data_IF_302793581129
#
_entry.id   IF_302793581129
#
_cell.length_a   1.000
_cell.length_b   1.000
_cell.length_c   1.000
_cell.angle_alpha   90.00
_cell.angle_beta   90.00
_cell.angle_gamma   90.00
#
_symmetry.space_group_name_H-M   'P 1'
#
loop_
_entity.id
_entity.type
_entity.pdbx_description
1 polymer ?
#
# COMPACT_ATOMS: atom_id res chain seq x y z
N UNK A 1 -14.09 -4.87 -13.40
CA UNK A 1 -13.39 -4.20 -12.03
C UNK A 1 -11.41 -4.79 -11.39
N UNK A 2 -10.64 -3.72 -11.25
CA UNK A 2 -9.47 -4.38 -11.48
C UNK A 2 -9.16 -3.94 -9.86
N UNK A 3 -8.50 -5.72 -9.40
CA UNK A 3 -8.49 -5.53 -7.89
C UNK A 3 -7.10 -5.04 -7.73
N UNK A 4 -6.01 -4.66 -8.52
CA UNK A 4 -4.60 -4.03 -8.55
C UNK A 4 -4.88 -3.10 -9.34
N UNK A 5 -4.85 -1.83 -9.19
CA UNK A 5 -3.85 -0.85 -10.00
C UNK A 5 -2.63 -0.59 -10.22
N UNK A 6 -1.53 -1.14 -9.43
CA UNK A 6 -0.25 -1.41 -9.24
C UNK A 6 0.32 -2.30 -8.91
N UNK A 7 1.12 -3.52 -9.78
CA UNK A 7 1.56 -4.57 -9.12
C UNK A 7 2.98 -3.98 -8.05
N UNK A 8 2.71 -4.98 -6.98
CA UNK A 8 3.90 -4.77 -5.93
C UNK A 8 4.93 -4.96 -6.32
N UNK A 9 6.42 -4.47 -6.06
CA UNK A 9 7.34 -4.90 -6.39
C UNK A 9 8.08 -5.13 -5.09
N UNK A 10 7.36 -6.45 -4.62
CA UNK A 10 8.20 -6.86 -3.11
C UNK A 10 9.62 -7.23 -2.94
N UNK A 11 9.89 -7.66 -3.98
CA UNK A 11 11.26 -8.15 -4.40
C UNK A 11 12.40 -6.94 -4.10
N UNK A 12 11.61 -5.56 -4.66
CA UNK A 12 12.84 -4.29 -4.55
C UNK A 12 12.51 -3.96 -3.60
N UNK A 13 11.54 -4.31 -2.42
CA UNK A 13 11.76 -3.53 -1.17
C UNK A 13 12.52 -4.47 -0.42
N UNK A 14 12.59 -5.97 -0.26
CA UNK A 14 13.47 -6.46 0.44
C UNK A 14 14.94 -6.11 0.20
N UNK A 15 15.55 -6.03 -1.58
CA UNK A 15 16.58 -6.09 -1.70
C UNK A 15 17.05 -4.65 -1.23
N UNK A 16 15.95 -3.70 -0.83
CA UNK A 16 16.55 -2.27 -0.59
C UNK A 16 16.46 -1.97 1.21
N UNK A 17 15.80 -3.06 1.98
CA UNK A 17 15.76 -3.25 3.25
C UNK A 17 17.24 -3.82 3.58
N UNK A 18 17.55 -5.03 2.73
CA UNK A 18 19.04 -5.76 2.99
C UNK A 18 19.76 -4.63 2.55
N UNK A 19 19.77 -3.98 1.75
CA UNK A 19 21.13 -3.13 1.36
C UNK A 19 21.05 -1.42 2.28
N UNK A 20 19.79 -1.35 2.63
CA UNK A 20 19.82 -0.32 3.95
C UNK A 20 19.28 -0.57 5.29
N UNK A 21 19.53 -1.22 5.88
CA UNK A 21 18.61 -1.40 7.39
C UNK A 21 18.17 -0.62 8.10
N UNK A 22 19.16 0.69 7.72
CA UNK A 22 18.58 2.11 8.86
C UNK A 22 17.55 2.74 8.54
N UNK A 23 17.43 2.57 7.64
CA UNK A 23 16.57 3.58 6.62
C UNK A 23 14.84 2.43 6.83
N UNK A 24 13.82 3.41 7.58
CA UNK A 24 12.21 2.57 7.72
C UNK A 24 11.69 2.77 6.44
N UNK A 25 11.00 1.83 6.49
CA UNK A 25 10.10 0.77 5.01
C UNK A 25 8.70 1.17 5.51
N UNK A 26 7.95 2.16 5.14
CA UNK A 26 6.66 2.69 5.17
C UNK A 26 5.96 1.67 3.50
N UNK A 27 4.78 1.22 3.71
CA UNK A 27 4.04 0.58 2.52
C UNK A 27 2.56 1.51 2.31
N UNK A 28 2.82 1.97 1.23
CA UNK A 28 1.41 3.04 0.69
C UNK A 28 0.68 2.02 -0.24
N UNK A 29 -0.17 1.22 0.27
CA UNK A 29 -1.35 0.45 -0.07
C UNK A 29 -2.71 1.14 -1.07
N UNK A 30 -2.65 2.41 -0.92
CA UNK A 30 -3.45 2.82 -1.50
C UNK A 30 -4.02 3.19 -2.65
N UNK A 31 -2.42 3.33 -3.40
CA UNK A 31 -3.16 3.36 -5.03
C UNK A 31 -2.44 1.56 -5.69
N UNK A 32 -2.06 0.71 -4.60
CA UNK A 32 -1.41 -0.27 -5.16
C UNK A 32 -2.97 -1.17 -5.34
N UNK A 33 -3.71 -1.14 -4.46
CA UNK A 33 -5.34 -1.93 -4.52
C UNK A 33 -6.08 -1.15 -4.63
N UNK A 34 -7.53 -1.78 -4.47
CA UNK A 34 -8.85 -1.19 -4.45
C UNK A 34 -8.87 -1.19 -2.97
N UNK A 35 -10.08 -0.47 -2.31
CA UNK A 35 -9.75 -0.05 -0.78
C UNK A 35 -10.85 -1.03 0.02
N UNK A 36 -11.21 -1.83 -0.79
CA UNK A 36 -11.62 -3.05 0.11
C UNK A 36 -10.39 -4.28 0.09
N UNK A 37 -9.44 -3.88 -0.37
CA UNK A 37 -8.23 -4.46 -0.09
C UNK A 37 -7.02 -4.35 1.01
N UNK A 38 -7.60 -3.03 1.80
CA UNK A 38 -6.52 -2.70 2.16
C UNK A 38 -5.95 -3.47 3.60
N UNK A 39 -7.08 -3.93 3.95
CA UNK A 39 -6.73 -5.02 5.31
C UNK A 39 -5.81 -6.33 4.94
N UNK A 40 -5.74 -6.62 3.97
CA UNK A 40 -5.16 -7.73 3.32
C UNK A 40 -3.98 -7.34 2.96
N UNK A 41 -3.63 -6.52 2.24
CA UNK A 41 -2.14 -5.77 1.57
C UNK A 41 -1.44 -5.17 3.43
N UNK A 42 -1.93 -4.64 4.20
CA UNK A 42 -1.79 -4.07 5.35
C UNK A 42 -0.76 -5.11 5.80
N UNK A 43 -1.87 -6.47 5.95
CA UNK A 43 -1.69 -7.83 6.92
C UNK A 43 0.02 -8.16 5.96
N UNK A 44 -0.24 -8.58 4.36
CA UNK A 44 0.85 -8.58 4.27
C UNK A 44 2.10 -7.90 4.27
N UNK A 45 1.68 -6.68 4.13
CA UNK A 45 3.01 -5.41 4.57
C UNK A 45 4.04 -5.85 5.75
N UNK A 46 3.06 -5.91 6.81
CA UNK A 46 3.87 -6.16 8.37
C UNK A 46 4.55 -7.77 8.01
N UNK A 47 3.60 -8.51 7.49
CA UNK A 47 4.76 -9.88 7.53
C UNK A 47 5.36 -9.98 6.91
N UNK A 48 6.36 -8.77 5.71
CA UNK A 48 7.14 -8.56 5.63
C UNK A 48 7.87 -7.47 6.08
N UNK A 49 7.53 -7.09 7.08
CA UNK A 49 8.56 -6.64 8.29
C UNK A 49 8.72 -4.69 7.95
N UNK A 50 7.69 -4.50 7.31
CA UNK A 50 7.78 -3.31 7.18
C UNK A 50 7.66 -2.25 8.69
N UNK A 51 8.10 -1.23 8.39
CA UNK A 51 7.94 -0.05 9.88
C UNK A 51 6.62 0.30 10.20
N UNK A 52 5.81 0.52 9.07
CA UNK A 52 4.58 1.36 8.48
C UNK A 52 3.70 1.13 7.91
N UNK A 53 2.62 1.98 7.33
CA UNK A 53 1.79 1.57 6.61
C UNK A 53 1.54 3.59 6.26
N UNK A 54 1.01 3.46 5.24
CA UNK A 54 0.35 4.79 4.55
C UNK A 54 -0.61 4.84 3.89
N UNK A 55 -1.34 5.07 4.30
CA UNK A 55 -3.11 4.96 4.11
C UNK A 55 -4.04 5.96 3.47
N UNK A 56 -4.45 6.01 2.66
CA UNK A 56 -5.27 7.56 2.09
C UNK A 56 -6.81 7.02 2.81
N UNK A 57 -7.52 8.23 3.39
CA UNK A 57 -8.41 8.51 4.17
C UNK A 57 -9.26 9.40 3.62
N UNK A 58 -10.83 9.37 3.43
CA UNK A 58 -11.73 10.50 3.55
C UNK A 58 -13.04 10.23 3.83
N UNK A 59 -13.54 10.77 4.62
CA UNK A 59 -14.94 10.62 5.09
C UNK A 59 -16.14 10.15 4.24
N UNK A 60 -15.85 10.58 2.96
CA UNK A 60 -16.80 9.88 2.13
C UNK A 60 -15.96 9.46 0.45
N UNK A 61 -15.29 8.31 0.49
CA UNK A 61 -14.63 8.41 -0.71
C UNK A 61 -15.02 8.54 -1.81
N UNK A 62 -16.34 7.87 -2.11
CA UNK A 62 -17.02 7.47 -3.37
C UNK A 62 -16.80 9.54 -3.82
N UNK A 63 -17.28 10.19 -3.00
CA UNK A 63 -16.65 11.71 -3.94
C UNK A 63 -15.92 12.71 -3.86
N UNK A 64 -14.86 11.82 -3.18
CA UNK A 64 -13.21 12.10 -3.18
C UNK A 64 -12.82 13.47 -5.06
N UNK A 65 -12.35 14.49 -4.56
CA UNK A 65 -11.86 15.14 -5.64
C UNK A 65 -10.40 14.70 -6.15
N UNK A 66 -10.14 13.65 -5.64
CA UNK A 66 -8.74 13.06 -6.12
C UNK A 66 -8.88 11.77 -5.84
N UNK A 67 -8.14 10.46 -5.85
CA UNK A 67 -8.53 9.35 -5.88
C UNK A 67 -9.55 8.25 -5.44
N UNK A 68 -10.58 9.15 -5.78
CA UNK A 68 -12.23 8.81 -5.79
C UNK A 68 -12.52 7.39 -6.45
N UNK A 69 -13.33 6.48 -5.16
CA UNK A 69 -12.84 4.85 -4.98
C UNK A 69 -12.85 4.47 -7.28
N UNK A 70 -11.75 3.58 -7.06
CA UNK A 70 -10.92 3.46 -8.02
C UNK A 70 -11.98 2.55 -9.02
N UNK A 71 -12.18 3.22 -9.83
CA UNK A 71 -13.19 2.32 -11.40
C UNK A 71 -12.79 0.93 -11.85
#
# INVERSE_FOLDING_TARGET
>A
MKIVRNRPQWQIAIDYTCAMPGIPMINDQSHLWQPSFVSRVAQKAMDLSYDGLMIESHITPDIARSDALSK
#
